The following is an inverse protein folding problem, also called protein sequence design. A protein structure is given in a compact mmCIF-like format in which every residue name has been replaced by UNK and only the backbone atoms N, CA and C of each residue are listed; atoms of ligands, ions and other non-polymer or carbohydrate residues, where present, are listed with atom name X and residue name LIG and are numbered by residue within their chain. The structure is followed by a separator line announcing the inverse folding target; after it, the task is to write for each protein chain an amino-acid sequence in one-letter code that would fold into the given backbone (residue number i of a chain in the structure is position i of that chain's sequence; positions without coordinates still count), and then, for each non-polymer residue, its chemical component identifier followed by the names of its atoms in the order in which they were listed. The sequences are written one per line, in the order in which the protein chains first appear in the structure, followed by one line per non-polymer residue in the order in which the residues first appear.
data_IF_004698872979
#
_entry.id   IF_004698872979
#
_cell.length_a   1.000
_cell.length_b   1.000
_cell.length_c   1.000
_cell.angle_alpha   90.00
_cell.angle_beta   90.00
_cell.angle_gamma   90.00
#
_symmetry.space_group_name_H-M   'P 1'
#
loop_
_entity.id
_entity.type
_entity.pdbx_description
1 polymer ?
#
# COMPACT_ATOMS: atom_id res chain seq x y z
N UNK A 1 10.48 11.30 -2.13
CA UNK A 1 10.46 10.91 -0.68
C UNK A 1 11.90 10.76 -0.61
N UNK A 2 13.19 11.21 0.01
CA UNK A 2 14.57 10.23 0.18
C UNK A 2 14.15 9.02 1.16
N UNK A 3 15.33 8.47 0.51
CA UNK A 3 15.20 6.74 1.27
C UNK A 3 15.58 7.00 2.74
N UNK A 4 15.63 7.96 3.02
CA UNK A 4 16.22 8.02 4.69
C UNK A 4 14.69 8.24 5.65
N UNK A 5 13.20 9.33 5.18
CA UNK A 5 12.68 9.14 5.76
C UNK A 5 11.28 7.69 5.28
N UNK A 6 12.00 7.09 4.76
CA UNK A 6 11.45 5.53 4.81
C UNK A 6 12.09 4.88 5.35
N UNK A 7 13.41 4.41 5.64
CA UNK A 7 14.04 3.99 6.55
C UNK A 7 13.67 4.24 7.98
N UNK A 8 13.68 5.32 8.44
CA UNK A 8 13.13 6.00 9.52
C UNK A 8 11.75 5.11 10.21
N UNK A 9 10.81 5.42 9.23
CA UNK A 9 9.56 4.53 9.74
C UNK A 9 9.85 2.93 9.55
N UNK A 10 10.25 2.79 8.85
CA UNK A 10 10.49 1.04 9.27
C UNK A 10 11.38 0.26 10.37
N UNK A 11 12.09 1.71 10.71
CA UNK A 11 13.05 0.98 12.06
C UNK A 11 12.45 1.30 13.39
N UNK A 12 11.44 2.35 13.23
CA UNK A 12 10.43 2.50 14.17
C UNK A 12 9.68 0.98 14.31
N UNK A 13 9.11 0.69 13.46
CA UNK A 13 8.51 -0.94 13.38
C UNK A 13 8.80 -2.37 13.85
N UNK A 14 10.71 -2.12 14.13
CA UNK A 14 10.92 -3.52 14.14
C UNK A 14 10.33 -4.18 15.86
N UNK A 15 9.42 -5.14 16.27
CA UNK A 15 10.01 -6.80 15.39
C UNK A 15 9.11 -7.97 15.40
N UNK A 16 9.19 -9.03 14.92
CA UNK A 16 8.35 -10.40 14.99
C UNK A 16 7.01 -10.22 13.83
N UNK A 17 6.22 -9.61 14.72
CA UNK A 17 4.49 -9.55 14.03
C UNK A 17 3.80 -8.72 13.29
N UNK A 18 4.92 -8.12 12.54
CA UNK A 18 4.31 -7.12 11.68
C UNK A 18 4.47 -7.17 9.83
N UNK A 19 3.60 -7.48 9.67
CA UNK A 19 3.75 -7.95 8.17
C UNK A 19 3.00 -6.63 6.90
N UNK A 20 4.63 -6.67 6.14
CA UNK A 20 4.59 -5.77 5.14
C UNK A 20 3.36 -6.11 3.94
N UNK A 21 2.64 -4.93 3.49
CA UNK A 21 1.09 -5.41 2.90
C UNK A 21 1.83 -4.19 1.47
N UNK A 22 1.98 -4.67 0.18
CA UNK A 22 2.63 -4.13 -0.75
C UNK A 22 1.30 -4.24 -2.32
N UNK A 23 0.72 -3.21 -2.32
CA UNK A 23 0.08 -3.60 -3.98
C UNK A 23 0.69 -3.99 -4.97
N UNK A 24 0.43 -5.26 -5.48
CA UNK A 24 0.83 -5.48 -6.77
C UNK A 24 0.31 -4.68 -7.85
N UNK A 25 0.95 -3.58 -8.29
CA UNK A 25 0.56 -3.18 -9.42
C UNK A 25 2.03 -2.69 -10.46
N UNK A 26 1.82 -2.61 -11.51
CA UNK A 26 2.78 -2.62 -12.68
C UNK A 26 2.17 -1.28 -13.76
N UNK A 27 3.25 -0.53 -14.43
CA UNK A 27 3.07 0.65 -15.32
C UNK A 27 1.78 0.31 -16.24
N UNK A 28 0.51 1.11 -16.53
CA UNK A 28 -0.24 1.19 -17.11
C UNK A 28 0.01 1.39 -18.52
N UNK A 29 -0.61 0.49 -19.47
CA UNK A 29 -0.08 0.82 -20.94
C UNK A 29 -0.07 2.38 -21.98
N UNK A 30 -0.97 3.22 -20.90
CA UNK A 30 -1.45 4.19 -21.74
C UNK A 30 -0.41 5.44 -21.10
N UNK A 31 0.65 5.35 -19.56
CA UNK A 31 1.08 5.81 -18.97
C UNK A 31 2.31 6.36 -19.96
N UNK A 32 3.09 7.64 -19.94
CA UNK A 32 4.12 8.15 -20.93
C UNK A 32 5.02 7.92 -20.46
N UNK A 33 5.88 8.14 -21.06
CA UNK A 33 7.34 7.39 -20.75
C UNK A 33 7.84 7.58 -19.12
N UNK A 34 7.61 9.08 -18.77
CA UNK A 34 8.26 9.87 -17.50
C UNK A 34 7.53 9.35 -16.50
N UNK A 35 5.99 9.26 -16.82
CA UNK A 35 5.13 8.30 -15.46
C UNK A 35 6.03 6.51 -15.13
N UNK A 36 5.67 5.87 -16.49
CA UNK A 36 6.34 5.04 -16.63
C UNK A 36 7.57 4.74 -15.86
N UNK A 37 8.53 5.17 -15.66
CA UNK A 37 10.27 5.35 -15.40
C UNK A 37 10.01 5.82 -13.88
N UNK A 38 8.93 6.72 -13.52
CA UNK A 38 8.75 7.28 -12.06
C UNK A 38 8.24 6.00 -11.48
N UNK A 39 7.48 5.77 -11.96
CA UNK A 39 6.87 4.63 -11.16
C UNK A 39 8.11 3.18 -11.20
N UNK A 40 8.35 2.45 -12.17
CA UNK A 40 9.05 1.23 -11.69
C UNK A 40 10.64 2.03 -10.61
N UNK A 41 10.99 3.28 -10.68
CA UNK A 41 11.92 3.81 -10.22
C UNK A 41 11.03 3.60 -8.40
N UNK A 42 10.18 4.17 -8.44
CA UNK A 42 9.37 3.76 -7.01
C UNK A 42 8.94 3.12 -6.50
N UNK A 43 8.84 1.79 -6.93
CA UNK A 43 8.25 0.02 -6.99
C UNK A 43 9.80 -0.25 -6.53
N UNK A 44 10.76 -0.28 -7.45
CA UNK A 44 11.67 -0.43 -7.03
C UNK A 44 12.49 -0.21 -5.72
N UNK A 45 12.42 1.07 -5.52
CA UNK A 45 12.82 1.51 -4.44
C UNK A 45 12.31 0.58 -3.05
N UNK A 46 10.84 0.99 -2.90
CA UNK A 46 10.37 0.43 -2.06
C UNK A 46 10.09 -1.13 -1.72
N UNK A 47 10.37 -2.18 -2.95
CA UNK A 47 10.92 -3.63 -2.83
C UNK A 47 12.20 -3.59 -2.13
N UNK A 48 13.13 -3.02 -2.33
CA UNK A 48 14.45 -2.60 -1.92
C UNK A 48 14.67 -2.84 -0.46
N UNK A 49 13.82 -1.72 -0.29
CA UNK A 49 13.71 -1.34 1.32
C UNK A 49 13.03 -2.00 2.13
N UNK A 50 11.55 -3.12 1.83
CA UNK A 50 11.02 -3.86 2.13
C UNK A 50 12.09 -5.18 2.04
N UNK A 51 12.70 -5.55 1.20
CA UNK A 51 13.63 -6.97 1.29
C UNK A 51 14.52 -6.70 2.84
N UNK A 52 14.88 -5.28 2.51
CA UNK A 52 16.27 -4.77 3.28
C UNK A 52 15.80 -5.29 5.31
N UNK A 53 14.29 -4.71 5.25
CA UNK A 53 13.80 -5.18 7.12
C UNK A 53 13.26 -5.86 6.90
N UNK A 54 12.09 -6.45 6.05
CA UNK A 54 11.44 -8.07 6.14
C UNK A 54 12.05 -8.98 5.62
N UNK A 55 11.45 -10.24 6.19
CA UNK A 55 12.18 -11.92 6.03
C UNK A 55 10.52 -11.83 4.48
N UNK A 56 11.41 -12.31 3.36
CA UNK A 56 10.03 -12.66 2.29
C UNK A 56 8.96 -12.93 2.77
N UNK A 57 8.66 -13.89 3.97
CA UNK A 57 7.92 -14.59 4.11
C UNK A 57 6.50 -13.40 4.76
N UNK A 58 7.06 -12.02 5.29
CA UNK A 58 6.33 -11.19 5.80
C UNK A 58 5.96 -10.40 4.72
N UNK A 59 6.28 -10.44 3.63
CA UNK A 59 5.98 -9.37 2.58
C UNK A 59 4.67 -10.15 1.89
N UNK A 60 3.88 -9.39 1.50
CA UNK A 60 3.00 -9.54 0.76
C UNK A 60 2.38 -8.73 -0.06
N UNK A 61 2.77 -9.41 -1.26
CA UNK A 61 2.01 -8.60 -2.71
C UNK A 61 0.66 -8.83 -3.11
N UNK A 62 -0.20 -8.00 -2.37
CA UNK A 62 -1.66 -8.20 -2.78
C UNK A 62 -2.29 -7.58 -4.12
N UNK A 63 -2.48 -8.11 -5.18
CA UNK A 63 -3.68 -7.35 -6.52
C UNK A 63 -4.80 -6.40 -5.81
N UNK A 64 -5.00 -5.33 -6.50
CA UNK A 64 -5.71 -4.76 -6.12
C UNK A 64 -7.07 -4.55 -5.82
N UNK A 65 -7.46 -5.84 -6.92
CA UNK A 65 -8.83 -6.17 -7.33
C UNK A 65 -9.28 -7.31 -5.82
N UNK A 66 -8.36 -7.48 -5.44
CA UNK A 66 -8.31 -8.72 -3.93
C UNK A 66 -8.94 -8.21 -3.20
N UNK A 67 -8.24 -6.89 -3.03
CA UNK A 67 -8.32 -6.15 -1.39
C UNK A 67 -9.55 -5.39 -1.66
N UNK A 68 -9.79 -4.77 -2.73
CA UNK A 68 -11.38 -3.68 -3.36
C UNK A 68 -12.55 -4.47 -2.99
N UNK A 69 -12.22 -6.26 -3.59
CA UNK A 69 -13.45 -6.66 -3.63
C UNK A 69 -13.88 -7.11 -2.27
N UNK A 70 -13.19 -7.53 -1.55
CA UNK A 70 -13.06 -7.97 -0.02
C UNK A 70 -14.09 -6.68 0.72
N UNK A 71 -13.70 -5.48 0.32
CA UNK A 71 -14.44 -4.47 0.87
C UNK A 71 -15.68 -3.33 0.26
N UNK A 72 -16.24 -4.44 -1.04
CA UNK A 72 -17.04 -3.64 -1.80
C UNK A 72 -16.68 -2.74 -2.91
N UNK A 73 -15.38 -2.51 -2.89
CA UNK A 73 -14.77 -1.05 -3.26
C UNK A 73 -15.07 -1.52 -5.18
N UNK A 74 -15.00 -2.37 -5.52
CA UNK A 74 -14.76 -3.05 -6.85
C UNK A 74 -16.56 -2.45 -7.80
N UNK A 75 -16.13 -1.39 -8.64
CA UNK A 75 -16.79 -0.84 -9.73
C UNK A 75 -17.28 0.86 -9.10
N UNK A 76 -16.77 0.99 -7.41
CA UNK A 76 -17.34 2.24 -7.09
C UNK A 76 -16.36 3.28 -7.22
N UNK A 77 -17.08 4.72 -7.22
CA UNK A 77 -16.52 5.95 -7.44
C UNK A 77 -14.43 5.73 -6.81
N UNK A 78 -13.21 6.37 -6.82
CA UNK A 78 -12.36 6.38 -6.45
C UNK A 78 -12.08 6.94 -5.25
N UNK A 79 -12.90 7.72 -4.89
CA UNK A 79 -13.30 8.63 -3.80
C UNK A 79 -13.78 7.38 -2.84
N UNK A 80 -14.89 6.74 -2.95
CA UNK A 80 -15.50 5.31 -1.70
C UNK A 80 -14.92 4.93 -0.92
N UNK A 81 -13.04 4.79 -1.55
CA UNK A 81 -12.42 4.61 -0.66
C UNK A 81 -12.29 5.18 0.56
N UNK A 82 -12.12 6.06 0.28
CA UNK A 82 -11.58 7.27 1.37
C UNK A 82 -12.96 7.49 2.53
N UNK A 83 -13.95 7.75 1.82
CA UNK A 83 -15.36 8.06 2.52
C UNK A 83 -15.76 7.05 3.10
N UNK A 84 -15.74 5.32 2.71
CA UNK A 84 -15.79 4.70 3.22
C UNK A 84 -14.47 4.44 4.59
N UNK A 85 -13.31 4.51 4.76
CA UNK A 85 -12.24 4.80 5.66
C UNK A 85 -12.50 5.47 7.00
N UNK A 86 -13.00 7.10 6.67
CA UNK A 86 -13.28 8.14 7.43
C UNK A 86 -14.85 7.79 7.79
N UNK A 87 -15.88 6.60 7.57
CA UNK A 87 -17.13 6.49 8.04
C UNK A 87 -16.81 5.04 9.18
N UNK A 88 -15.86 4.12 8.72
CA UNK A 88 -15.65 3.37 9.38
C UNK A 88 -14.91 3.13 10.47
N UNK A 89 -13.53 4.00 10.16
CA UNK A 89 -12.57 4.18 11.28
C UNK A 89 -12.80 6.02 11.48
N UNK A 90 -13.30 6.71 12.26
CA UNK A 90 -13.43 8.59 12.39
C UNK A 90 -12.20 8.44 13.30
N UNK A 91 -11.74 7.51 14.25
CA UNK A 91 -10.36 7.72 14.92
C UNK A 91 -9.07 7.69 14.23
N UNK A 92 -8.85 7.07 12.85
CA UNK A 92 -8.23 7.93 12.37
C UNK A 92 -8.48 9.09 11.10
N UNK A 93 -6.97 9.99 11.43
CA UNK A 93 -7.12 10.99 10.47
C UNK A 93 -6.82 10.11 8.57
N UNK A 94 -7.72 10.21 7.80
CA UNK A 94 -7.39 10.30 6.44
C UNK A 94 -7.35 11.39 5.64
N UNK A 95 -6.10 12.04 4.87
CA UNK A 95 -5.52 12.71 4.66
C UNK A 95 -5.91 13.20 2.87
N UNK A 96 -6.03 11.60 2.48
CA UNK A 96 -5.74 11.54 1.04
C UNK A 96 -6.67 10.01 0.76
N UNK A 97 -6.90 9.54 -0.64
CA UNK A 97 -7.16 8.57 -1.07
C UNK A 97 -6.10 7.45 -1.07
N UNK A 98 -5.05 7.90 -1.49
CA UNK A 98 -3.51 6.78 -1.45
C UNK A 98 -3.54 6.12 0.51
N UNK A 99 -3.84 7.36 1.16
CA UNK A 99 -3.56 7.09 2.64
C UNK A 99 -4.83 5.79 2.82
N UNK A 100 -6.05 6.32 2.67
CA UNK A 100 -7.17 5.28 2.42
C UNK A 100 -6.78 3.89 2.09
N UNK A 101 -6.19 4.18 0.46
CA UNK A 101 -5.61 2.62 0.19
C UNK A 101 -4.92 2.24 0.82
N UNK A 102 -3.78 2.68 1.14
CA UNK A 102 -2.78 1.91 1.93
C UNK A 102 -3.65 1.60 3.32
N UNK A 103 -4.67 1.96 4.10
CA UNK A 103 -4.81 1.22 4.82
C UNK A 103 -6.03 -0.08 4.91
N UNK A 104 -6.76 0.37 4.09
CA UNK A 104 -7.69 -0.60 3.27
C UNK A 104 -6.37 -1.70 2.73
N UNK A 105 -5.88 -1.72 2.51
CA UNK A 105 -4.76 -2.89 1.88
C UNK A 105 -3.68 -3.32 2.91
N UNK A 106 -4.08 -2.80 4.09
CA UNK A 106 -3.13 -2.80 5.34
C UNK A 106 -4.04 -3.83 6.57
N UNK A 107 -5.96 -3.05 6.55
CA UNK A 107 -6.11 -4.18 6.91
C UNK A 107 -6.75 -5.24 6.52
N UNK A 108 -6.90 -5.69 5.19
CA UNK A 108 -7.03 -6.96 4.31
C UNK A 108 -6.03 -7.51 5.03
N UNK A 109 -4.80 -7.74 4.70
CA UNK A 109 -3.57 -8.53 5.08
C UNK A 109 -3.22 -8.33 6.43
N UNK A 110 -4.31 -7.83 7.27
CA UNK A 110 -4.05 -8.25 8.61
C UNK A 110 -5.24 -9.52 9.01
N UNK A 111 -6.64 -8.96 8.23
CA UNK A 111 -7.49 -10.47 8.45
C UNK A 111 -7.63 -11.76 7.65
N UNK A 112 -6.15 -11.80 6.67
CA UNK A 112 -6.21 -12.38 5.48
C UNK A 112 -4.62 -13.38 5.81
N UNK A 113 -3.45 -12.81 6.57
CA UNK A 113 -2.37 -13.16 7.08
C UNK A 113 -1.84 -13.48 8.06
#
# INVERSE_FOLDING_TARGET
MSSDGLNYILEAYKKDKVLLSVEKIGVMRHDGRKAAHTFGFNYGVLNAIALLHYKSEQIKYIPPITWKNHFGLIGTKKRASLDLAKKRFPQYKFDSIDVADAFWLAKFAEINF
#
